data_IF_995640569979
#
_entry.id   IF_995640569979
#
_cell.length_a   1.000
_cell.length_b   1.000
_cell.length_c   1.000
_cell.angle_alpha   90.00
_cell.angle_beta   90.00
_cell.angle_gamma   90.00
#
_symmetry.space_group_name_H-M   'P 1'
#
loop_
_entity.id
_entity.type
_entity.pdbx_description
1 polymer ?
#
# COMPACT_ATOMS: atom_id res chain seq x y z
N UNK A 1 -14.68 12.79 25.43
CA UNK A 1 -15.25 13.13 23.86
C UNK A 1 -14.01 12.98 23.08
N UNK A 2 -13.71 12.26 21.68
CA UNK A 2 -14.73 12.01 20.87
C UNK A 2 -14.47 10.89 20.39
N UNK A 3 -15.33 9.53 20.28
CA UNK A 3 -15.10 8.49 19.67
C UNK A 3 -15.21 8.70 18.33
N UNK A 4 -14.03 9.23 17.24
CA UNK A 4 -13.89 8.75 15.68
C UNK A 4 -14.39 7.77 15.29
N UNK A 5 -15.29 7.52 14.73
CA UNK A 5 -15.98 6.60 14.09
C UNK A 5 -14.89 6.81 12.95
N UNK A 6 -14.14 5.78 12.27
CA UNK A 6 -13.79 5.86 11.03
C UNK A 6 -14.84 5.63 10.11
N UNK A 7 -15.44 6.92 9.28
CA UNK A 7 -16.31 6.89 7.85
C UNK A 7 -15.40 6.36 6.76
N UNK A 8 -15.51 5.25 6.60
CA UNK A 8 -14.83 4.48 5.59
C UNK A 8 -16.18 4.49 4.41
N UNK A 9 -15.54 5.76 3.29
CA UNK A 9 -16.75 5.57 2.21
C UNK A 9 -16.00 5.47 1.00
N UNK A 10 -17.57 4.50 0.50
CA UNK A 10 -17.55 3.58 -0.16
C UNK A 10 -17.25 4.18 -1.97
N UNK A 11 -17.06 4.56 -3.18
CA UNK A 11 -16.87 5.23 -3.90
C UNK A 11 -16.98 4.19 -5.37
N UNK A 12 -17.35 4.48 -6.52
CA UNK A 12 -17.72 3.45 -7.25
C UNK A 12 -16.44 3.22 -8.12
N UNK A 13 -16.12 2.27 -8.91
CA UNK A 13 -14.83 1.84 -9.72
C UNK A 13 -14.47 2.35 -10.69
N UNK A 14 -13.70 3.09 -10.71
CA UNK A 14 -13.20 3.99 -11.94
C UNK A 14 -13.53 3.42 -13.18
N UNK A 15 -13.75 4.06 -14.37
CA UNK A 15 -14.43 3.23 -15.41
C UNK A 15 -13.14 2.45 -16.14
N UNK A 16 -11.75 2.97 -15.95
CA UNK A 16 -10.88 2.11 -16.75
C UNK A 16 -10.20 1.09 -16.27
N UNK A 17 -10.80 0.40 -14.65
CA UNK A 17 -10.33 -0.87 -13.55
C UNK A 17 -11.51 -1.71 -13.65
N UNK A 18 -10.62 -2.32 -14.90
CA UNK A 18 -11.34 -3.70 -15.47
C UNK A 18 -11.00 -4.77 -14.78
N UNK A 19 -9.99 -4.84 -13.74
CA UNK A 19 -9.32 -6.21 -13.20
C UNK A 19 -9.82 -6.11 -11.37
N UNK A 20 -10.35 -6.81 -11.10
CA UNK A 20 -10.75 -6.98 -9.59
C UNK A 20 -9.94 -7.90 -9.15
N UNK A 21 -9.01 -8.39 -9.33
CA UNK A 21 -7.89 -9.25 -8.54
C UNK A 21 -6.95 -9.79 -9.59
N UNK A 22 -5.80 -9.34 -8.74
CA UNK A 22 -4.17 -10.13 -9.07
C UNK A 22 -3.55 -10.54 -8.49
N UNK A 23 -3.16 -12.07 -8.89
CA UNK A 23 -2.05 -12.88 -7.86
C UNK A 23 -0.95 -13.15 -8.85
N UNK A 24 0.16 -12.80 -8.33
CA UNK A 24 1.34 -12.99 -9.66
C UNK A 24 1.92 -14.55 -9.07
N UNK A 25 2.41 -14.99 -9.92
CA UNK A 25 3.35 -16.15 -9.77
C UNK A 25 4.78 -15.69 -9.99
N UNK A 26 5.02 -16.39 -8.51
CA UNK A 26 6.87 -16.32 -8.26
C UNK A 26 7.92 -17.01 -8.70
N UNK A 27 6.97 -18.42 -9.46
CA UNK A 27 8.06 -19.51 -9.16
C UNK A 27 9.12 -19.66 -10.23
N UNK A 28 8.98 -19.12 -11.06
CA UNK A 28 10.26 -18.45 -12.11
C UNK A 28 11.17 -17.52 -11.85
N UNK A 29 11.03 -16.55 -10.74
CA UNK A 29 11.67 -15.94 -9.97
C UNK A 29 12.64 -16.50 -9.07
N UNK A 30 11.85 -17.59 -8.52
CA UNK A 30 12.34 -18.76 -7.30
C UNK A 30 13.54 -19.17 -7.33
N UNK A 31 13.22 -20.14 -8.95
CA UNK A 31 13.97 -20.96 -10.14
C UNK A 31 15.61 -20.18 -10.31
N UNK A 32 15.22 -19.01 -10.97
CA UNK A 32 16.07 -18.31 -11.87
C UNK A 32 16.70 -17.78 -10.79
N UNK A 33 16.49 -16.77 -9.16
CA UNK A 33 17.05 -15.63 -8.48
C UNK A 33 17.38 -16.33 -7.34
N UNK A 34 16.95 -17.17 -7.06
CA UNK A 34 16.80 -17.98 -5.56
C UNK A 34 15.68 -16.73 -4.80
N UNK A 35 14.58 -16.43 -5.39
CA UNK A 35 13.81 -15.27 -5.06
C UNK A 35 13.21 -15.14 -3.54
N UNK A 36 13.37 -14.83 -2.43
CA UNK A 36 12.20 -15.05 -1.35
C UNK A 36 11.91 -13.92 -0.60
N UNK A 37 10.61 -14.01 -0.73
CA UNK A 37 10.17 -12.47 -0.43
C UNK A 37 9.75 -12.98 1.08
N UNK A 38 10.72 -12.15 1.93
CA UNK A 38 11.11 -12.19 3.63
C UNK A 38 9.92 -11.24 4.21
N UNK A 39 9.73 -9.90 3.28
CA UNK A 39 8.54 -9.30 4.60
C UNK A 39 7.08 -9.64 4.25
N UNK A 40 6.39 -9.57 5.47
CA UNK A 40 5.03 -9.86 5.43
C UNK A 40 4.46 -8.35 5.38
N UNK A 41 3.31 -8.74 4.78
CA UNK A 41 2.66 -7.43 4.16
C UNK A 41 2.27 -6.36 5.47
N UNK A 42 1.75 -7.11 6.20
CA UNK A 42 1.69 -6.18 7.84
C UNK A 42 2.83 -5.48 8.36
N UNK A 43 4.06 -6.32 8.40
CA UNK A 43 4.89 -5.69 8.78
C UNK A 43 5.71 -4.87 7.86
N UNK A 44 5.69 -5.12 6.64
CA UNK A 44 5.95 -3.88 5.55
C UNK A 44 4.94 -2.97 5.38
N UNK A 45 3.50 -2.55 5.85
CA UNK A 45 2.47 -1.66 6.21
C UNK A 45 3.17 -0.61 7.75
N UNK A 46 3.29 -1.06 8.69
CA UNK A 46 4.18 -0.60 9.81
C UNK A 46 5.17 -0.10 9.49
N UNK A 47 6.33 -0.36 8.56
CA UNK A 47 7.46 0.29 8.50
C UNK A 47 7.16 1.52 7.65
N UNK A 48 6.15 1.05 6.58
CA UNK A 48 5.75 2.54 5.62
C UNK A 48 5.08 3.65 6.40
N UNK A 49 4.16 3.01 6.97
CA UNK A 49 3.60 4.07 8.20
C UNK A 49 4.77 4.62 9.40
N UNK A 50 5.69 4.59 9.67
CA UNK A 50 6.60 4.79 10.48
C UNK A 50 7.67 6.11 9.95
N UNK A 51 7.88 5.52 8.34
CA UNK A 51 8.26 6.24 7.75
C UNK A 51 7.27 7.72 7.33
N UNK A 52 6.15 7.41 7.07
CA UNK A 52 5.04 8.49 6.73
C UNK A 52 5.00 9.76 8.05
N UNK A 53 5.07 8.47 9.21
CA UNK A 53 5.12 9.77 10.42
C UNK A 53 6.45 10.63 10.77
N UNK A 54 7.72 9.80 10.53
CA UNK A 54 8.92 10.35 10.49
C UNK A 54 9.26 11.32 9.51
N UNK A 55 8.57 11.72 8.36
CA UNK A 55 8.85 11.90 7.07
C UNK A 55 7.64 13.51 6.90
N UNK A 56 6.36 13.37 8.04
CA UNK A 56 5.21 13.70 7.50
C UNK A 56 5.21 15.41 6.71
N UNK A 57 6.06 15.96 7.51
CA UNK A 57 6.34 17.81 7.07
C UNK A 57 6.64 17.79 5.37
N UNK A 58 7.72 16.52 4.97
CA UNK A 58 8.50 16.78 3.59
C UNK A 58 7.28 15.90 2.90
N UNK A 59 6.41 15.18 2.88
CA UNK A 59 5.64 14.33 1.99
C UNK A 59 4.53 15.88 2.56
N UNK A 60 4.16 16.16 3.02
CA UNK A 60 3.03 16.99 3.38
C UNK A 60 3.40 18.65 2.01
N UNK A 61 4.77 18.92 2.29
CA UNK A 61 5.35 19.97 1.21
C UNK A 61 5.69 19.28 -0.37
N UNK A 62 5.75 17.75 -0.30
CA UNK A 62 5.86 17.44 -1.66
C UNK A 62 4.49 16.67 -2.68
N UNK A 63 4.04 16.60 -1.50
CA UNK A 63 2.96 15.90 -2.28
C UNK A 63 1.82 16.92 -3.19
N UNK A 64 1.60 16.04 -4.63
CA UNK A 64 1.11 16.72 -5.88
C UNK A 64 -0.56 15.92 -5.93
N UNK A 65 -1.69 16.92 -5.15
CA UNK A 65 -2.78 16.57 -5.61
C UNK A 65 -3.13 17.08 -6.60
N UNK A 66 -3.76 16.72 -8.24
CA UNK A 66 -3.91 16.94 -8.94
C UNK A 66 -5.39 16.45 -9.65
#
# INVERSE_FOLDING_TARGET
MQTLAEVIEYVPRRNWDAKTGRLSSIEKVKRLLDYKPEMRFEDGLERVHGWFTENWTDVERSAEFR
#
